data_IF_054667561394
#
_entry.id   IF_054667561394
#
_cell.length_a   1.000
_cell.length_b   1.000
_cell.length_c   1.000
_cell.angle_alpha   90.00
_cell.angle_beta   90.00
_cell.angle_gamma   90.00
#
_symmetry.space_group_name_H-M   'P 1'
#
loop_
_entity.id
_entity.type
_entity.pdbx_description
1 polymer ?
#
# COMPACT_ATOMS: atom_id res chain seq x y z
N UNK A 1 -14.08 -8.35 11.10
CA UNK A 1 -15.71 -8.41 11.62
C UNK A 1 -15.39 -7.37 12.74
N UNK A 2 -15.94 -6.42 13.12
CA UNK A 2 -15.98 -6.01 14.74
C UNK A 2 -17.28 -5.54 14.76
N UNK A 3 -17.61 -5.34 15.93
CA UNK A 3 -18.56 -5.37 16.85
C UNK A 3 -18.59 -4.92 18.20
N UNK A 4 -19.37 -3.73 18.72
CA UNK A 4 -18.69 -3.62 20.50
C UNK A 4 -19.24 -4.73 21.51
N UNK A 5 -20.37 -5.43 21.35
CA UNK A 5 -19.83 -6.59 21.68
C UNK A 5 -19.33 -8.09 21.69
N UNK A 6 -18.29 -8.51 21.69
CA UNK A 6 -17.96 -9.78 21.48
C UNK A 6 -18.39 -10.55 21.17
N UNK A 7 -20.00 -11.18 21.98
CA UNK A 7 -20.60 -12.03 21.43
C UNK A 7 -21.07 -12.20 20.58
N UNK A 8 -21.84 -11.29 19.73
CA UNK A 8 -22.11 -10.70 18.30
C UNK A 8 -21.10 -11.27 17.35
N UNK A 9 -19.65 -10.89 17.64
CA UNK A 9 -18.58 -10.89 17.01
C UNK A 9 -18.48 -13.09 17.18
N UNK A 10 -19.04 -13.37 17.86
CA UNK A 10 -18.28 -15.17 18.28
C UNK A 10 -19.34 -15.49 18.16
N UNK A 11 -20.43 -15.30 18.12
CA UNK A 11 -21.70 -16.16 17.40
C UNK A 11 -21.29 -15.74 15.56
N UNK A 12 -21.34 -14.83 14.91
CA UNK A 12 -21.19 -14.60 13.85
C UNK A 12 -19.85 -16.05 13.15
N UNK A 13 -18.72 -15.48 14.00
CA UNK A 13 -17.78 -16.76 13.58
C UNK A 13 -18.22 -17.94 13.57
N UNK A 14 -19.15 -18.49 15.06
CA UNK A 14 -19.67 -19.97 14.76
C UNK A 14 -20.50 -19.95 13.75
N UNK A 15 -21.17 -18.90 13.19
CA UNK A 15 -22.37 -19.38 12.20
C UNK A 15 -21.42 -19.17 10.69
N UNK A 16 -20.22 -19.07 10.75
CA UNK A 16 -19.21 -19.33 9.54
C UNK A 16 -18.68 -20.69 9.39
N UNK A 17 -18.38 -20.87 10.69
CA UNK A 17 -17.81 -22.31 10.83
C UNK A 17 -18.25 -23.22 10.81
N UNK A 18 -19.86 -23.46 11.42
CA UNK A 18 -20.70 -24.25 10.81
C UNK A 18 -21.26 -23.71 9.14
N UNK A 19 -20.79 -23.57 8.54
CA UNK A 19 -21.46 -23.68 7.51
C UNK A 19 -20.23 -23.99 6.53
N UNK A 20 -19.05 -23.39 6.76
CA UNK A 20 -17.42 -23.61 5.96
C UNK A 20 -16.51 -24.45 6.47
N UNK A 21 -16.79 -24.61 7.86
CA UNK A 21 -15.71 -25.43 8.27
C UNK A 21 -14.34 -24.68 9.42
N UNK A 22 -14.07 -25.18 10.04
CA UNK A 22 -12.62 -24.68 11.33
C UNK A 22 -12.14 -23.54 10.72
N UNK A 23 -11.77 -22.00 10.99
CA UNK A 23 -11.12 -21.07 10.22
C UNK A 23 -10.21 -20.80 11.49
N UNK A 24 -9.26 -20.36 10.89
CA UNK A 24 -8.55 -19.29 12.12
C UNK A 24 -8.81 -18.34 12.31
N UNK A 25 -8.97 -17.75 13.65
CA UNK A 25 -9.52 -16.36 14.21
C UNK A 25 -8.49 -16.19 14.83
N UNK A 26 -7.80 -14.95 15.12
CA UNK A 26 -6.82 -13.61 15.38
C UNK A 26 -8.06 -13.17 16.08
N UNK A 27 -7.79 -12.62 17.01
CA UNK A 27 -8.29 -11.49 18.29
C UNK A 27 -7.40 -10.63 18.88
N UNK A 28 -7.84 -9.89 19.40
CA UNK A 28 -6.51 -8.46 20.13
C UNK A 28 -6.92 -7.02 19.46
N UNK A 29 -5.82 -6.42 19.62
CA UNK A 29 -5.74 -5.15 18.85
C UNK A 29 -4.73 -5.10 17.92
N UNK A 30 -3.77 -5.93 17.70
CA UNK A 30 -2.91 -6.49 16.76
C UNK A 30 -2.92 -7.43 15.56
N UNK A 31 -3.22 -7.03 14.42
CA UNK A 31 -3.34 -8.19 13.38
C UNK A 31 -2.90 -8.07 12.09
N UNK A 32 -2.75 -8.99 11.29
CA UNK A 32 -1.75 -8.87 10.26
C UNK A 32 -2.40 -9.43 9.21
N UNK A 33 -2.66 -8.36 8.31
CA UNK A 33 -3.99 -8.96 6.99
C UNK A 33 -3.41 -7.98 5.63
N UNK A 34 -3.07 -9.26 4.71
CA UNK A 34 -2.39 -8.97 3.42
C UNK A 34 -1.17 -8.00 3.42
N UNK A 35 -0.45 -8.08 4.02
CA UNK A 35 0.81 -7.14 4.32
C UNK A 35 0.67 -6.19 5.28
N UNK A 36 -0.63 -5.56 5.68
CA UNK A 36 -0.62 -4.77 6.29
C UNK A 36 -1.12 -5.04 7.60
N UNK A 37 -0.11 -4.28 8.55
CA UNK A 37 -0.09 -4.53 9.79
C UNK A 37 -1.18 -3.46 10.48
N UNK A 38 -2.20 -3.76 11.23
CA UNK A 38 -3.15 -3.12 11.77
C UNK A 38 -3.18 -3.13 13.11
N UNK A 39 -2.81 -1.82 14.02
CA UNK A 39 -3.01 -1.59 15.16
C UNK A 39 -3.90 -0.79 15.59
N UNK A 40 -4.86 -1.31 16.07
CA UNK A 40 -6.34 -0.66 17.50
C UNK A 40 -5.94 -0.14 18.54
N UNK A 41 -6.09 1.37 18.46
CA UNK A 41 -5.46 2.00 19.40
C UNK A 41 -7.07 2.05 20.74
N UNK A 42 -6.77 2.39 22.06
CA UNK A 42 -8.26 2.94 23.03
C UNK A 42 -8.62 4.03 22.64
N UNK A 43 -8.00 5.14 22.06
CA UNK A 43 -8.57 6.36 21.72
C UNK A 43 -9.70 6.25 20.22
N UNK A 44 -9.83 5.27 19.72
CA UNK A 44 -10.57 4.84 18.70
C UNK A 44 -10.17 4.59 17.37
N UNK A 45 -8.85 5.18 17.53
CA UNK A 45 -8.07 5.55 15.62
C UNK A 45 -7.43 3.52 15.90
N UNK A 46 -6.80 3.47 14.71
CA UNK A 46 -6.31 2.52 13.78
C UNK A 46 -5.04 2.63 13.37
N UNK A 47 -3.79 2.17 13.59
CA UNK A 47 -2.62 2.56 12.18
C UNK A 47 -2.70 1.13 11.49
N UNK A 48 -2.10 1.74 9.92
CA UNK A 48 -1.79 0.61 9.07
C UNK A 48 -0.20 1.38 8.62
N UNK A 49 0.32 0.13 8.81
CA UNK A 49 1.86 0.10 8.77
C UNK A 49 2.02 -0.92 7.99
N UNK A 50 2.99 -0.67 6.67
CA UNK A 50 3.79 -1.67 5.43
C UNK A 50 4.87 -1.48 4.97
N UNK A 51 5.47 -2.00 6.45
CA UNK A 51 7.24 -1.28 6.18
C UNK A 51 7.44 -2.81 5.61
N UNK A 52 7.28 -3.95 5.87
CA UNK A 52 7.80 -5.52 5.20
C UNK A 52 7.39 -5.32 4.19
N UNK A 53 6.23 -5.11 3.31
CA UNK A 53 6.19 -4.83 1.93
C UNK A 53 6.40 -3.91 1.52
N UNK A 54 6.87 -3.05 1.35
CA UNK A 54 7.68 -1.96 1.17
C UNK A 54 9.18 -2.00 1.04
N UNK A 55 9.86 -3.04 1.65
CA UNK A 55 10.84 -3.37 2.14
C UNK A 55 11.05 -4.24 0.52
N UNK A 56 9.93 -5.55 0.79
CA UNK A 56 10.22 -6.55 -0.47
C UNK A 56 9.79 -5.85 -1.96
N UNK A 57 9.23 -4.64 -1.79
CA UNK A 57 8.96 -4.00 -3.18
C UNK A 57 10.45 -3.16 -3.53
N UNK A 58 11.32 -2.77 -2.68
CA UNK A 58 12.15 -2.25 -2.74
C UNK A 58 13.86 -3.30 -3.27
N UNK A 59 13.38 -4.35 -2.75
CA UNK A 59 14.35 -5.50 -3.07
C UNK A 59 14.05 -5.97 -4.73
N UNK A 60 12.54 -5.94 -5.10
CA UNK A 60 11.91 -6.54 -5.97
C UNK A 60 12.66 -5.34 -7.50
N UNK A 61 13.05 -4.25 -6.91
CA UNK A 61 12.94 -3.20 -8.26
C UNK A 61 14.46 -3.82 -8.74
N UNK A 62 15.44 -4.93 -8.06
CA UNK A 62 16.92 -5.58 -8.17
C UNK A 62 17.90 -4.31 -8.56
N UNK A 63 17.96 -2.92 -8.05
CA UNK A 63 18.82 -2.22 -7.99
C UNK A 63 19.23 -1.58 -6.71
N UNK A 64 20.36 -1.46 -5.91
CA UNK A 64 20.41 -0.93 -4.57
C UNK A 64 20.08 0.49 -4.69
N UNK A 65 18.91 0.71 -3.72
CA UNK A 65 19.01 2.28 -3.37
C UNK A 65 19.65 2.35 -2.27
N UNK A 66 20.24 3.67 -2.49
CA UNK A 66 21.78 3.97 -1.45
C UNK A 66 21.33 5.32 -1.10
N UNK A 67 20.35 5.79 -1.72
CA UNK A 67 19.73 7.20 -1.54
C UNK A 67 18.67 7.30 -0.43
N UNK A 68 18.64 8.44 0.12
CA UNK A 68 16.53 8.78 0.65
C UNK A 68 16.44 10.04 -0.46
N UNK A 69 14.80 10.17 -0.12
CA UNK A 69 14.55 11.36 -1.51
C UNK A 69 13.49 11.76 -0.26
N UNK A 70 13.38 13.47 -0.13
CA UNK A 70 12.56 14.08 0.48
C UNK A 70 10.86 13.93 0.19
N UNK A 71 10.91 13.71 -1.20
CA UNK A 71 9.62 13.88 -2.08
C UNK A 71 9.30 12.54 -3.21
N UNK A 72 8.22 11.70 -3.29
CA UNK A 72 8.22 10.58 -3.62
C UNK A 72 8.17 11.28 -5.20
N UNK A 73 7.80 12.45 -5.92
CA UNK A 73 8.08 13.00 -7.41
C UNK A 73 9.29 14.41 -7.24
N UNK A 74 9.24 14.75 -8.64
CA UNK A 74 10.07 15.61 -9.08
C UNK A 74 8.79 16.75 -9.62
N UNK A 75 8.83 18.03 -10.15
CA UNK A 75 8.09 18.54 -10.85
C UNK A 75 8.06 17.92 -11.83
N UNK A 76 9.13 17.92 -12.53
CA UNK A 76 8.77 16.95 -13.95
C UNK A 76 8.16 15.68 -13.85
N UNK A 77 7.49 15.14 -13.10
CA UNK A 77 6.57 13.81 -12.79
C UNK A 77 5.96 13.59 -13.97
N UNK A 78 5.49 14.20 -14.63
CA UNK A 78 4.49 14.57 -15.77
C UNK A 78 4.50 14.54 -17.13
N UNK A 79 6.10 15.17 -17.45
CA UNK A 79 6.49 15.45 -18.47
C UNK A 79 6.82 13.43 -18.86
N UNK A 80 6.60 13.42 -20.36
CA UNK A 80 7.08 12.05 -21.02
C UNK A 80 8.35 12.41 -21.99
N UNK A 81 8.95 12.31 -21.94
CA UNK A 81 10.16 11.99 -22.97
C UNK A 81 10.33 11.09 -24.05
N UNK A 82 9.66 11.86 -25.48
CA UNK A 82 9.74 11.09 -25.90
C UNK A 82 11.08 10.06 -27.07
N UNK A 83 12.17 10.58 -26.84
CA UNK A 83 13.20 10.65 -26.99
C UNK A 83 14.10 9.50 -26.02
N UNK A 84 12.97 9.14 -25.15
CA UNK A 84 13.89 8.75 -24.04
C UNK A 84 13.59 7.01 -24.28
N UNK A 85 15.07 6.25 -24.16
CA UNK A 85 15.21 4.68 -24.74
C UNK A 85 14.33 3.97 -24.01
N UNK A 86 13.19 3.07 -24.36
CA UNK A 86 12.74 2.12 -24.15
C UNK A 86 13.21 1.05 -22.95
N UNK A 87 13.21 0.16 -21.74
CA UNK A 87 13.09 -0.43 -20.84
C UNK A 87 13.62 -1.85 -22.22
N UNK A 88 14.76 -2.54 -21.36
CA UNK A 88 14.66 -4.12 -21.72
C UNK A 88 13.18 -4.90 -21.33
N UNK A 89 13.25 -6.18 -22.13
CA UNK A 89 11.95 -6.78 -21.59
C UNK A 89 11.90 -7.14 -20.05
N UNK A 90 13.20 -7.44 -19.91
CA UNK A 90 13.59 -8.04 -18.37
C UNK A 90 13.12 -6.54 -17.62
N UNK A 91 13.77 -5.57 -17.56
CA UNK A 91 13.39 -3.75 -16.80
C UNK A 91 12.04 -3.80 -17.05
N UNK A 92 11.62 -3.87 -18.10
CA UNK A 92 10.07 -3.14 -18.29
C UNK A 92 9.03 -4.30 -16.94
N UNK A 93 9.34 -5.87 -16.95
CA UNK A 93 8.38 -6.74 -16.23
C UNK A 93 8.90 -6.17 -14.77
N UNK A 94 9.86 -5.66 -14.45
CA UNK A 94 10.59 -5.85 -13.35
C UNK A 94 9.78 -4.38 -12.51
N UNK A 95 9.78 -3.19 -13.85
CA UNK A 95 9.39 -2.08 -13.54
C UNK A 95 7.34 -1.98 -13.36
N UNK A 96 7.17 -2.94 -13.82
CA UNK A 96 5.01 -3.37 -13.84
C UNK A 96 5.30 -4.23 -12.64
N UNK A 97 5.96 -5.37 -12.23
CA UNK A 97 6.00 -5.36 -11.08
C UNK A 97 6.28 -4.45 -10.20
N UNK A 98 7.02 -3.81 -9.92
CA UNK A 98 7.02 -3.11 -8.97
C UNK A 98 6.05 -1.71 -8.80
N UNK A 99 5.70 -1.39 -9.87
CA UNK A 99 4.75 0.01 -10.06
C UNK A 99 3.13 -1.14 -9.33
N UNK A 100 2.87 -2.31 -9.93
CA UNK A 100 1.31 -2.85 -9.23
C UNK A 100 1.55 -3.44 -7.91
N UNK A 101 2.85 -3.58 -7.18
CA UNK A 101 2.78 -3.58 -5.88
C UNK A 101 2.86 -2.30 -5.28
N UNK A 102 3.50 -1.03 -5.30
CA UNK A 102 3.46 0.11 -5.18
C UNK A 102 1.94 0.59 -5.13
N UNK A 103 1.05 0.24 -6.16
CA UNK A 103 0.09 0.69 -6.35
C UNK A 103 -0.83 0.62 -5.64
N UNK A 104 -0.94 -0.98 -4.91
CA UNK A 104 -1.09 -1.54 -3.58
C UNK A 104 -0.92 -0.86 -2.10
N UNK A 105 0.36 -0.50 -2.35
CA UNK A 105 0.68 -0.03 -0.90
C UNK A 105 -0.05 1.71 -0.87
N UNK A 106 0.26 2.38 -2.13
CA UNK A 106 -0.51 3.66 -2.12
C UNK A 106 -1.88 3.94 -1.95
N UNK A 107 -2.78 2.78 -2.09
CA UNK A 107 -3.76 2.81 -1.80
C UNK A 107 -4.62 2.39 -0.33
N UNK A 108 -3.45 1.60 0.34
CA UNK A 108 -3.48 1.41 2.01
C UNK A 108 -3.05 1.78 2.87
N UNK A 109 -1.92 2.20 2.51
CA UNK A 109 -0.81 2.69 3.87
C UNK A 109 -0.14 4.01 3.17
N UNK A 110 0.00 4.33 2.64
CA UNK A 110 1.10 5.39 1.67
C UNK A 110 0.29 6.43 0.81
N UNK A 111 -0.87 6.89 1.14
CA UNK A 111 -1.60 7.57 0.05
C UNK A 111 -0.43 8.99 -0.52
N UNK A 112 0.82 9.45 -0.02
CA UNK A 112 1.49 10.52 -0.17
C UNK A 112 2.36 10.08 -1.57
N UNK A 113 2.10 8.51 -1.91
CA UNK A 113 2.74 8.46 -3.35
C UNK A 113 2.01 7.88 -3.86
N UNK A 114 0.78 8.45 -3.52
CA UNK A 114 -0.25 7.92 -4.93
C UNK A 114 -0.48 8.42 -6.41
N UNK A 115 -0.30 9.65 -6.49
CA UNK A 115 -0.04 10.28 -7.56
C UNK A 115 1.08 10.34 -8.38
N UNK A 116 2.19 10.06 -7.45
CA UNK A 116 3.61 9.13 -8.46
C UNK A 116 3.11 8.25 -9.06
N UNK A 117 2.49 6.78 -8.30
CA UNK A 117 2.21 5.72 -8.65
C UNK A 117 0.85 5.70 -10.04
N UNK A 118 0.01 6.76 -9.96
CA UNK A 118 -1.15 6.46 -10.41
C UNK A 118 -0.15 7.10 -12.31
N UNK A 119 0.48 7.80 -12.17
CA UNK A 119 1.04 8.38 -13.41
C UNK A 119 2.16 7.41 -13.68
N UNK A 120 3.16 6.92 -13.22
CA UNK A 120 3.88 5.07 -13.47
C UNK A 120 3.01 4.01 -14.33
N UNK A 121 1.54 3.89 -13.74
CA UNK A 121 0.62 2.81 -14.15
C UNK A 121 0.62 3.24 -15.68
N UNK A 122 0.40 4.70 -15.71
CA UNK A 122 0.09 4.80 -17.59
C UNK A 122 1.29 4.39 -18.49
N UNK A 123 2.65 4.09 -17.37
CA UNK A 123 3.85 4.26 -18.54
C UNK A 123 3.84 2.30 -18.59
N UNK A 124 3.03 1.73 -17.85
CA UNK A 124 3.79 0.35 -17.55
C UNK A 124 4.12 -0.51 -19.10
N UNK A 125 3.17 0.08 -20.05
CA UNK A 125 2.97 -0.81 -21.52
C UNK A 125 4.29 0.06 -22.82
N UNK A 126 5.32 0.78 -22.10
CA UNK A 126 6.01 1.63 -22.77
C UNK A 126 6.94 2.36 -22.16
N UNK A 127 7.07 1.41 -21.08
CA UNK A 127 8.42 2.63 -19.94
C UNK A 127 9.77 2.17 -20.50
N UNK A 128 10.11 3.51 -19.95
CA UNK A 128 11.26 4.01 -20.76
C UNK A 128 12.66 4.35 -19.64
N UNK A 129 13.45 4.39 -19.94
CA UNK A 129 14.85 4.73 -18.68
C UNK A 129 14.50 6.25 -17.74
N UNK A 130 13.82 6.89 -18.27
CA UNK A 130 13.17 8.47 -17.45
C UNK A 130 12.13 7.51 -17.03
N UNK A 131 11.13 6.78 -17.20
CA UNK A 131 10.14 6.34 -16.36
C UNK A 131 10.55 5.66 -14.98
N UNK A 132 11.78 4.83 -15.37
CA UNK A 132 12.86 3.88 -14.52
C UNK A 132 13.32 4.67 -13.39
N UNK A 133 13.56 5.74 -13.85
CA UNK A 133 14.34 6.92 -13.11
C UNK A 133 13.30 7.69 -11.71
N UNK A 134 11.92 7.46 -12.32
CA UNK A 134 10.62 7.87 -11.66
C UNK A 134 10.54 7.08 -10.60
N UNK A 135 10.43 6.04 -10.91
CA UNK A 135 10.19 4.55 -9.84
C UNK A 135 11.37 4.60 -8.99
N UNK A 136 12.44 4.69 -9.30
CA UNK A 136 13.76 4.82 -8.15
C UNK A 136 13.63 5.95 -7.26
N UNK A 137 13.24 6.99 -7.77
CA UNK A 137 12.71 8.13 -6.98
C UNK A 137 11.65 7.92 -5.90
N UNK A 138 10.70 7.43 -6.17
CA UNK A 138 9.65 6.57 -5.58
C UNK A 138 10.42 5.76 -3.97
N UNK A 139 11.43 5.14 -4.99
CA UNK A 139 11.92 3.88 -3.97
C UNK A 139 12.78 4.46 -3.16
N UNK A 140 13.36 5.76 -3.46
CA UNK A 140 13.98 6.21 -2.36
C UNK A 140 13.37 7.47 -1.22
N UNK A 141 12.23 7.42 -2.02
CA UNK A 141 11.72 8.73 -0.81
C UNK A 141 11.09 7.40 0.07
N UNK A 142 10.12 6.06 -0.29
CA UNK A 142 9.75 5.21 0.43
C UNK A 142 11.34 4.60 1.35
N UNK A 143 12.36 4.43 1.15
CA UNK A 143 13.38 3.76 1.75
C UNK A 143 13.65 5.15 2.99
N UNK A 144 13.53 6.31 2.94
CA UNK A 144 13.53 7.23 3.50
C UNK A 144 12.15 7.40 4.80
N UNK A 145 11.16 6.79 4.35
CA UNK A 145 10.27 7.32 5.31
C UNK A 145 9.61 5.59 5.44
N UNK A 146 10.23 4.88 5.71
CA UNK A 146 9.57 3.30 6.19
C UNK A 146 8.91 3.01 7.40
N UNK A 147 8.88 3.85 8.25
CA UNK A 147 8.52 3.94 9.78
C UNK A 147 6.82 4.77 9.66
N UNK A 148 6.82 5.76 8.24
CA UNK A 148 5.10 6.29 8.29
C UNK A 148 4.22 4.99 7.97
N UNK A 149 3.42 5.73 8.44
CA UNK A 149 1.90 5.14 8.51
C UNK A 149 0.78 5.79 8.41
N UNK A 150 -0.13 5.25 7.97
CA UNK A 150 -1.72 5.58 7.89
C UNK A 150 -2.23 5.68 9.06
N UNK A 151 -3.11 6.65 9.62
CA UNK A 151 -3.67 7.00 11.33
C UNK A 151 -5.45 6.83 10.35
N UNK A 152 -6.03 6.12 10.67
CA UNK A 152 -7.59 5.90 10.72
C UNK A 152 -8.18 6.14 12.14
N UNK A 153 -8.93 7.54 11.56
CA UNK A 153 -9.90 7.83 12.99
C UNK A 153 -11.31 8.17 12.81
N UNK A 154 -11.89 8.26 13.47
CA UNK A 154 -13.27 9.13 13.11
C UNK A 154 -13.59 9.80 14.87
N UNK A 155 -13.61 10.94 14.48
CA UNK A 155 -14.08 12.04 15.19
C UNK A 155 -15.25 12.01 15.62
N UNK A 156 -16.08 11.60 16.42
CA UNK A 156 -17.34 11.27 16.57
C UNK A 156 -18.28 9.94 15.61
N UNK A 157 -17.99 8.98 16.29
CA UNK A 157 -19.03 7.90 16.13
C UNK A 157 -20.78 8.53 16.29
N UNK A 158 -20.84 9.22 15.28
CA UNK A 158 -22.07 9.37 13.75
C UNK A 158 -21.67 8.20 13.23
N UNK A 159 -22.70 6.87 13.07
CA UNK A 159 -22.51 6.49 12.61
C UNK A 159 -23.22 6.74 11.01
N UNK A 160 -21.95 7.23 10.25
CA UNK A 160 -21.93 7.44 8.85
C UNK A 160 -22.12 5.92 8.62
N UNK A 161 -23.73 5.13 8.58
CA UNK A 161 -23.62 3.92 8.13
C UNK A 161 -22.12 3.49 7.14
N UNK A 162 -21.44 2.37 7.48
CA UNK A 162 -20.56 1.75 6.35
C UNK A 162 -21.65 2.34 4.66
N UNK A 163 -21.63 3.04 4.40
CA UNK A 163 -22.42 3.39 2.91
C UNK A 163 -21.14 3.16 2.49
N UNK A 164 -20.74 2.57 1.50
CA UNK A 164 -19.73 1.61 1.41
C UNK A 164 -18.85 2.58 0.02
N UNK A 165 -17.54 2.77 1.06
CA UNK A 165 -16.32 2.57 0.18
C UNK A 165 -16.92 2.13 -1.40
N UNK A 166 -17.57 2.55 -1.89
CA UNK A 166 -17.83 1.88 -3.58
C UNK A 166 -17.11 2.10 -4.29
N UNK A 167 -16.80 1.27 -4.75
CA UNK A 167 -15.59 1.03 -5.42
C UNK A 167 -15.61 0.81 -7.25
#
# INVERSE_FOLDING_TARGET
ISHMDDKVVTDVIKKIEDKFGKMTVTRGKEHVFLGMNIDFHENGTASIKMKEYIKEAIQDFGEEITKTATSPARKNLFEIDEESVLLSVADSETFHGVVAKLLYVSKRGRLDIQLAIAFLCTRVSCSTEKDWQKLKRVLEYLKGTLDEFLTLGADNITMIGASGVGW
#
